data_IF_959462809864
#
_entry.id   IF_959462809864
#
_cell.length_a   1.000
_cell.length_b   1.000
_cell.length_c   1.000
_cell.angle_alpha   90.00
_cell.angle_beta   90.00
_cell.angle_gamma   90.00
#
_symmetry.space_group_name_H-M   'P 1'
#
loop_
_entity.id
_entity.type
_entity.pdbx_description
1 polymer ?
#
# COMPACT_ATOMS: atom_id res chain seq x y z
N UNK A 1 23.27 -9.61 29.39
CA UNK A 1 21.71 -9.13 28.36
C UNK A 1 21.99 -9.85 27.11
N UNK A 2 21.11 -10.98 26.62
CA UNK A 2 21.30 -11.49 25.77
C UNK A 2 20.31 -10.73 24.52
N UNK A 3 20.31 -9.76 23.45
CA UNK A 3 19.25 -9.31 22.89
C UNK A 3 19.06 -10.35 21.75
N UNK A 4 17.63 -10.92 21.88
CA UNK A 4 16.95 -12.07 20.98
C UNK A 4 17.14 -11.08 19.37
N UNK A 5 17.82 -11.44 18.81
CA UNK A 5 17.79 -11.38 17.70
C UNK A 5 16.12 -11.87 16.65
N UNK A 6 15.44 -10.90 16.55
CA UNK A 6 13.66 -10.90 16.49
C UNK A 6 14.02 -11.32 14.82
N UNK A 7 13.92 -12.47 13.97
CA UNK A 7 13.70 -12.93 12.63
C UNK A 7 12.83 -12.28 11.90
N UNK A 8 12.53 -11.62 10.56
CA UNK A 8 12.00 -11.59 10.05
C UNK A 8 10.53 -11.92 9.98
N UNK A 9 10.44 -13.49 10.20
CA UNK A 9 9.06 -13.88 10.07
C UNK A 9 8.09 -13.38 11.56
N UNK A 10 9.52 -13.44 12.70
CA UNK A 10 8.67 -13.03 14.24
C UNK A 10 8.32 -11.59 14.02
N UNK A 11 8.93 -10.56 13.62
CA UNK A 11 8.30 -9.62 13.55
C UNK A 11 7.00 -9.50 12.39
N UNK A 12 6.96 -10.36 11.30
CA UNK A 12 5.67 -10.26 10.59
C UNK A 12 4.55 -10.95 11.45
N UNK A 13 4.42 -11.47 12.03
CA UNK A 13 3.43 -12.49 12.60
C UNK A 13 3.01 -11.72 13.92
N UNK A 14 3.27 -10.92 14.37
CA UNK A 14 2.64 -9.67 15.57
C UNK A 14 1.92 -8.81 15.61
N UNK A 15 1.62 -8.65 14.22
CA UNK A 15 0.75 -7.21 13.94
C UNK A 15 0.17 -7.27 12.44
N UNK A 16 -0.70 -7.23 12.79
CA UNK A 16 -1.28 -6.82 11.58
C UNK A 16 -1.27 -5.18 11.38
N UNK A 17 -0.73 -4.37 10.45
CA UNK A 17 -0.16 -3.25 9.96
C UNK A 17 -1.16 -3.16 9.01
N UNK A 18 -2.52 -2.79 9.02
CA UNK A 18 -3.47 -1.93 8.14
C UNK A 18 -2.93 -0.68 8.56
N UNK A 19 -2.01 -0.18 7.52
CA UNK A 19 -1.42 0.89 7.45
C UNK A 19 -2.67 2.13 7.25
N UNK A 20 -3.40 2.48 7.97
CA UNK A 20 -4.46 3.56 8.22
C UNK A 20 -3.96 4.86 8.83
N UNK A 21 -3.70 5.30 8.45
CA UNK A 21 -3.05 7.20 8.75
C UNK A 21 -4.78 7.49 8.82
N UNK A 22 -5.22 7.98 10.05
CA UNK A 22 -6.30 8.55 10.10
C UNK A 22 -5.58 9.86 10.71
N UNK A 23 -5.34 10.80 10.66
CA UNK A 23 -5.20 12.12 11.30
C UNK A 23 -6.07 12.48 11.86
N UNK A 24 -6.33 12.31 13.18
CA UNK A 24 -7.66 13.09 14.56
C UNK A 24 -8.81 11.80 13.94
N UNK A 25 -9.08 11.31 15.50
CA UNK A 25 -10.15 11.02 15.90
C UNK A 25 -10.54 9.66 15.44
N UNK A 26 -10.87 8.21 16.41
CA UNK A 26 -10.99 7.34 16.96
C UNK A 26 -12.34 7.05 16.39
N UNK A 27 -13.08 6.78 15.06
CA UNK A 27 -14.47 6.21 14.91
C UNK A 27 -14.40 4.89 14.63
N UNK A 28 -15.70 4.38 15.26
CA UNK A 28 -15.84 3.05 15.54
C UNK A 28 -15.55 2.50 14.48
N UNK A 29 -15.76 0.79 14.31
CA UNK A 29 -15.95 -0.11 13.64
C UNK A 29 -16.96 -0.35 12.70
N UNK A 30 -17.21 1.05 11.33
CA UNK A 30 -18.45 0.48 10.64
C UNK A 30 -18.92 -0.77 9.74
N UNK A 31 -19.68 -1.10 10.16
CA UNK A 31 -20.06 -2.09 9.58
C UNK A 31 -20.05 -2.23 7.65
N UNK A 32 -20.47 -3.48 6.97
CA UNK A 32 -20.05 -3.41 5.91
C UNK A 32 -21.06 -2.27 4.50
N UNK A 33 -20.34 -1.53 4.63
CA UNK A 33 -20.96 0.29 3.88
C UNK A 33 -20.35 0.95 3.44
N UNK A 34 -20.06 1.21 1.97
CA UNK A 34 -19.39 2.34 0.81
C UNK A 34 -18.63 2.82 1.84
N UNK A 35 -17.35 2.75 2.31
CA UNK A 35 -16.01 3.07 2.63
C UNK A 35 -15.97 4.40 1.54
N UNK A 36 -16.31 5.49 2.36
CA UNK A 36 -15.89 6.78 1.29
C UNK A 36 -14.43 6.90 1.51
N UNK A 37 -13.60 6.53 0.30
CA UNK A 37 -12.24 6.48 0.29
C UNK A 37 -11.67 7.55 0.23
N UNK A 38 -11.18 8.49 0.80
CA UNK A 38 -9.97 9.52 0.98
C UNK A 38 -8.91 9.33 -0.18
N UNK A 39 -9.25 10.56 -1.19
CA UNK A 39 -8.18 10.21 -1.90
C UNK A 39 -6.58 11.04 -1.32
N UNK A 40 -6.84 11.36 -0.13
CA UNK A 40 -5.62 11.90 0.73
C UNK A 40 -5.11 10.75 1.30
N UNK A 41 -5.54 9.59 1.52
CA UNK A 41 -5.12 8.47 2.82
C UNK A 41 -4.26 7.33 2.11
N UNK A 42 -3.50 7.07 2.52
CA UNK A 42 -2.47 6.07 1.86
C UNK A 42 -3.46 4.77 1.93
N UNK A 43 -4.24 4.11 2.65
CA UNK A 43 -4.90 3.07 2.68
C UNK A 43 -5.89 2.66 1.54
N UNK A 44 -6.37 3.80 0.84
CA UNK A 44 -7.06 4.21 -0.41
C UNK A 44 -6.67 3.39 -1.41
N UNK A 45 -5.03 3.75 -1.10
CA UNK A 45 -4.78 2.83 -2.62
C UNK A 45 -3.74 1.96 -2.40
N UNK A 46 -3.72 1.37 -0.77
CA UNK A 46 -2.50 0.37 -0.90
C UNK A 46 -2.87 -0.34 0.52
N UNK A 47 -2.54 -1.75 0.85
CA UNK A 47 -2.77 -2.56 2.20
C UNK A 47 -1.57 -3.35 2.22
N UNK A 48 -0.90 -3.19 2.83
CA UNK A 48 0.34 -4.55 3.44
C UNK A 48 -0.44 -5.01 4.41
N UNK A 49 -0.44 -6.33 4.03
CA UNK A 49 -0.81 -7.63 4.85
C UNK A 49 0.44 -8.24 5.96
N UNK A 50 -0.13 -9.04 6.84
CA UNK A 50 0.69 -9.42 7.98
C UNK A 50 1.29 -10.19 7.07
N UNK A 51 1.01 -11.21 6.39
CA UNK A 51 2.22 -12.40 5.97
C UNK A 51 3.18 -12.10 4.74
N UNK A 52 3.52 -9.80 4.63
CA UNK A 52 3.98 -9.54 3.68
C UNK A 52 3.50 -9.33 2.43
N UNK A 53 2.05 -9.44 2.15
CA UNK A 53 1.83 -9.50 0.79
C UNK A 53 1.13 -8.27 0.75
N UNK A 54 1.32 -7.63 -0.27
CA UNK A 54 0.93 -6.17 -1.08
C UNK A 54 -0.20 -6.53 -2.21
N UNK A 55 -1.66 -5.86 -1.62
CA UNK A 55 -2.31 -4.99 -2.38
C UNK A 55 -2.98 -3.52 -2.92
N UNK A 56 -2.69 -3.41 -4.33
CA UNK A 56 -3.11 -2.35 -4.91
C UNK A 56 -4.39 -1.87 -5.62
N UNK A 57 -5.30 -0.98 -4.60
CA UNK A 57 -6.54 -0.17 -4.74
C UNK A 57 -6.20 0.70 -6.39
N UNK A 58 -6.63 0.40 -7.12
CA UNK A 58 -6.62 1.57 -8.58
C UNK A 58 -7.82 1.99 -8.86
N UNK A 59 -8.06 3.33 -9.29
CA UNK A 59 -9.62 3.66 -9.61
C UNK A 59 -9.86 3.65 -11.03
N UNK A 60 -8.18 3.66 -11.95
CA UNK A 60 -7.99 3.59 -12.54
C UNK A 60 -7.74 1.58 -13.50
N UNK A 61 -8.10 1.89 -15.00
CA UNK A 61 -8.10 0.34 -15.19
C UNK A 61 -7.04 -0.17 -16.38
N UNK A 62 -6.63 -1.06 -16.55
CA UNK A 62 -5.89 -1.65 -18.00
C UNK A 62 -6.52 -2.10 -18.94
N UNK A 63 -6.91 -1.35 -20.13
CA UNK A 63 -7.30 -1.48 -21.63
C UNK A 63 -6.86 -2.02 -22.64
N UNK A 64 -5.64 -3.07 -22.36
CA UNK A 64 -4.66 -3.91 -22.61
C UNK A 64 -3.35 -2.94 -23.21
N UNK A 65 -3.08 -2.04 -22.24
CA UNK A 65 -2.10 -0.85 -22.35
C UNK A 65 -0.82 -1.31 -21.42
N UNK A 66 -0.80 -2.36 -20.70
CA UNK A 66 0.39 -2.82 -19.57
C UNK A 66 0.31 -1.95 -18.66
N UNK A 67 -0.81 -1.42 -18.44
CA UNK A 67 -1.22 -0.52 -17.05
C UNK A 67 -1.24 -1.01 -15.79
N UNK A 68 -1.81 -2.42 -15.54
CA UNK A 68 -1.71 -3.33 -14.42
C UNK A 68 -0.42 -3.76 -14.11
N UNK A 69 1.01 -3.97 -14.85
CA UNK A 69 2.36 -4.58 -14.73
C UNK A 69 2.95 -3.19 -14.14
N UNK A 70 2.92 -2.14 -14.68
CA UNK A 70 3.44 -0.69 -14.89
C UNK A 70 3.06 -0.25 -13.01
N UNK A 71 1.79 -0.41 -12.86
CA UNK A 71 0.87 -0.11 -11.11
C UNK A 71 2.02 -1.11 -10.67
N UNK A 72 2.22 -2.24 -10.34
CA UNK A 72 3.02 -3.28 -9.85
C UNK A 72 4.81 -3.01 -9.45
N UNK A 73 5.18 -2.55 -10.61
CA UNK A 73 6.85 -1.78 -10.18
C UNK A 73 6.48 -0.55 -10.10
N UNK A 74 5.73 0.31 -10.23
CA UNK A 74 6.00 1.36 -9.63
C UNK A 74 6.55 1.25 -7.90
N UNK A 75 4.85 0.68 -7.51
CA UNK A 75 4.77 0.14 -6.07
C UNK A 75 5.47 -0.45 -5.35
N UNK A 76 6.25 -1.62 -6.02
CA UNK A 76 7.28 -2.63 -5.97
C UNK A 76 8.59 -1.66 -5.62
N UNK A 77 9.04 -1.04 -6.47
CA UNK A 77 10.73 -0.03 -6.45
C UNK A 77 10.53 0.49 -5.34
N UNK A 78 9.23 1.31 -5.01
CA UNK A 78 8.93 1.84 -3.96
C UNK A 78 8.99 1.17 -2.55
N UNK A 79 8.80 0.03 -2.36
CA UNK A 79 9.27 -0.47 -1.43
C UNK A 79 9.81 -1.48 -1.07
N UNK A 80 10.80 -1.27 -2.06
CA UNK A 80 12.44 -2.07 -2.42
C UNK A 80 11.80 -3.70 -2.47
N UNK A 81 10.99 -3.95 -3.02
CA UNK A 81 10.61 -5.44 -3.46
C UNK A 81 11.57 -5.97 -4.77
N UNK A 82 12.05 -7.50 -4.30
CA UNK A 82 12.19 -7.85 -5.48
C UNK A 82 11.28 -8.26 -6.74
N UNK A 83 11.64 -8.87 -7.65
CA UNK A 83 11.00 -8.93 -9.28
C UNK A 83 10.41 -10.02 -8.81
N UNK A 84 10.43 -11.35 -8.08
CA UNK A 84 9.32 -11.98 -7.81
C UNK A 84 8.10 -11.51 -6.77
N UNK A 85 8.96 -10.98 -5.73
CA UNK A 85 7.34 -10.00 -4.70
C UNK A 85 6.89 -9.40 -5.75
N UNK A 86 7.16 -8.46 -6.93
CA UNK A 86 6.38 -7.66 -7.37
C UNK A 86 5.27 -8.53 -7.86
N UNK A 87 5.88 -9.29 -8.79
CA UNK A 87 4.60 -10.06 -9.66
C UNK A 87 3.73 -11.13 -8.73
N UNK A 88 3.42 -11.31 -7.22
CA UNK A 88 2.53 -11.52 -6.48
C UNK A 88 2.12 -10.83 -5.92
N UNK A 89 1.81 -9.13 -6.31
CA UNK A 89 1.07 -8.19 -5.74
C UNK A 89 -0.20 -7.95 -6.01
N UNK A 90 -0.95 -8.50 -5.53
CA UNK A 90 -2.63 -8.24 -6.09
C UNK A 90 -2.71 -6.67 -6.34
N UNK A 91 -3.20 -6.91 -7.79
CA UNK A 91 -3.75 -5.56 -8.28
C UNK A 91 -5.68 -5.50 -8.47
N UNK A 92 -6.33 -4.95 -7.45
CA UNK A 92 -7.67 -4.44 -7.72
C UNK A 92 -8.09 -3.23 -8.34
N UNK A 93 -8.89 -3.34 -9.51
CA UNK A 93 -8.99 -1.94 -10.21
C UNK A 93 -10.44 -1.84 -10.56
N UNK A 94 -10.84 -0.64 -10.65
CA UNK A 94 -11.76 -0.09 -11.03
C UNK A 94 -13.52 -0.71 -10.28
N UNK A 95 -13.17 -1.00 -9.01
CA UNK A 95 -14.48 -1.68 -8.20
C UNK A 95 -14.59 -0.36 -7.73
N UNK A 96 -15.76 0.13 -7.77
CA UNK A 96 -16.39 1.61 -7.26
C UNK A 96 -16.43 0.69 -5.52
N UNK A 97 -16.65 0.19 -5.15
CA UNK A 97 -16.63 -0.11 -3.89
C UNK A 97 -15.59 0.09 -2.90
N UNK A 98 -14.49 -0.54 -3.92
CA UNK A 98 -12.80 -0.70 -2.97
C UNK A 98 -11.88 0.19 -3.71
N UNK A 99 -12.05 0.87 -4.89
CA UNK A 99 -11.03 1.93 -5.27
C UNK A 99 -11.20 2.84 -5.25
N UNK A 100 -10.20 3.81 -5.42
CA UNK A 100 -10.47 5.20 -4.94
C UNK A 100 -11.18 5.54 -6.53
N UNK A 101 -11.53 6.85 -6.23
CA UNK A 101 -12.20 7.66 -7.73
C UNK A 101 -11.22 8.31 -8.48
N UNK A 102 -9.82 8.11 -9.09
CA UNK A 102 -8.82 8.49 -9.89
C UNK A 102 -9.26 9.19 -11.17
N UNK A 103 -11.12 9.02 -10.89
CA UNK A 103 -11.31 9.51 -12.58
C UNK A 103 -11.36 8.51 -13.96
N UNK A 104 -11.79 9.20 -15.39
CA UNK A 104 -11.36 8.05 -15.69
C UNK A 104 -10.37 7.71 -16.61
N UNK A 105 -9.68 6.06 -17.19
CA UNK A 105 -8.69 6.24 -17.69
C UNK A 105 -8.69 6.46 -19.09
N UNK A 106 -8.67 7.43 -19.44
CA UNK A 106 -8.48 8.23 -21.01
C UNK A 106 -7.48 9.24 -20.67
N UNK A 107 -6.48 9.97 -21.91
CA UNK A 107 -5.60 11.06 -22.06
C UNK A 107 -4.30 10.83 -21.28
N UNK A 108 -4.11 9.52 -21.31
CA UNK A 108 -3.02 8.90 -21.00
C UNK A 108 -2.76 9.14 -19.90
N UNK A 109 -3.60 9.25 -18.93
CA UNK A 109 -3.43 9.26 -16.96
C UNK A 109 -3.49 8.60 -16.12
N UNK A 110 -3.56 7.53 -16.89
CA UNK A 110 -3.22 6.12 -16.38
C UNK A 110 -1.88 5.93 -15.37
N UNK A 111 -1.00 5.58 -16.01
CA UNK A 111 0.51 6.23 -15.20
C UNK A 111 0.62 7.45 -14.75
N UNK A 112 0.66 8.47 -15.83
CA UNK A 112 0.94 10.12 -15.14
C UNK A 112 0.30 10.17 -13.92
N UNK A 113 -1.26 9.85 -13.64
CA UNK A 113 -1.61 10.46 -12.63
C UNK A 113 -2.17 9.73 -11.50
N UNK A 114 -2.73 8.12 -11.88
CA UNK A 114 -2.45 7.16 -10.81
C UNK A 114 -1.17 6.88 -10.86
N UNK A 115 -0.58 6.73 -11.17
CA UNK A 115 0.71 6.07 -10.73
C UNK A 115 0.86 6.91 -9.73
N UNK A 116 0.87 7.95 -10.10
CA UNK A 116 1.80 9.61 -9.14
C UNK A 116 1.21 8.75 -7.66
N UNK A 117 -0.16 8.62 -7.58
CA UNK A 117 -0.80 8.68 -6.12
C UNK A 117 -0.32 7.25 -5.72
N UNK A 118 0.35 6.52 -6.62
CA UNK A 118 0.36 5.07 -6.09
C UNK A 118 1.77 4.94 -5.42
N UNK A 119 2.89 5.83 -6.14
CA UNK A 119 4.22 5.85 -5.76
C UNK A 119 4.46 6.94 -4.40
N UNK A 120 3.30 7.62 -4.09
CA UNK A 120 3.54 8.26 -2.79
C UNK A 120 2.94 7.59 -1.74
N UNK A 121 1.71 7.09 -2.19
CA UNK A 121 1.37 6.08 -0.62
C UNK A 121 2.23 4.64 -0.71
N UNK A 122 2.92 4.30 -1.57
CA UNK A 122 4.21 3.26 -1.47
C UNK A 122 4.93 3.65 -0.81
N UNK A 123 5.79 5.13 -0.69
CA UNK A 123 6.70 5.85 0.01
C UNK A 123 6.20 5.84 1.30
N UNK A 124 5.12 6.85 1.73
CA UNK A 124 4.64 7.01 2.52
C UNK A 124 4.59 5.90 3.55
N UNK A 125 4.09 4.74 2.76
CA UNK A 125 3.79 3.35 3.86
C UNK A 125 5.27 2.93 3.98
N UNK A 126 6.55 2.47 3.34
CA UNK A 126 7.53 1.94 3.20
C UNK A 126 8.39 3.55 4.11
N UNK A 127 8.10 4.76 4.77
CA UNK A 127 8.59 5.24 5.34
C UNK A 127 8.14 5.10 6.86
N UNK A 128 6.89 4.91 6.88
CA UNK A 128 5.89 4.74 7.92
C UNK A 128 6.57 2.78 8.60
N UNK A 129 6.92 1.59 7.55
CA UNK A 129 7.34 0.98 8.29
C UNK A 129 8.67 0.41 9.04
N UNK A 130 9.92 1.41 7.95
CA UNK A 130 10.66 1.67 8.55
C UNK A 130 11.21 2.41 10.13
N UNK A 131 10.21 3.75 9.99
CA UNK A 131 10.16 4.31 11.32
C UNK A 131 9.49 3.09 12.75
N UNK A 132 8.65 2.37 12.31
CA UNK A 132 8.11 1.66 13.34
C UNK A 132 9.22 0.48 13.48
N UNK A 133 9.78 -0.21 12.63
CA UNK A 133 10.69 -0.68 13.23
C UNK A 133 12.22 -0.71 13.44
N UNK A 134 12.59 0.67 13.10
CA UNK A 134 13.32 1.71 14.13
C UNK A 134 13.07 1.52 15.25
N UNK A 135 11.78 1.86 15.44
CA UNK A 135 11.68 2.36 16.92
C UNK A 135 11.26 0.85 17.64
N UNK A 136 10.99 -0.48 17.02
CA UNK A 136 10.48 -2.02 17.66
C UNK A 136 12.18 -2.35 17.78
N UNK A 137 13.16 -2.12 16.69
CA UNK A 137 14.89 -2.29 17.06
C UNK A 137 15.67 -1.71 17.99
N UNK A 138 15.36 -0.84 18.21
CA UNK A 138 15.49 0.43 19.23
C UNK A 138 17.26 0.68 18.35
N UNK A 139 16.83 0.87 17.27
CA UNK A 139 17.97 0.95 15.99
C UNK A 139 17.08 2.62 14.57
N UNK A 140 18.41 3.53 14.85
CA UNK A 140 17.98 4.72 13.88
C UNK A 140 17.35 4.09 12.43
N UNK A 141 16.72 4.69 11.94
CA UNK A 141 15.60 4.27 10.52
C UNK A 141 17.38 4.79 9.59
N UNK A 142 17.37 4.09 8.80
CA UNK A 142 18.47 4.39 7.91
C UNK A 142 17.76 5.07 6.61
#
# INVERSE_FOLDING_TARGET
MNARLISRREFLQGSALVVGFSFAGISAAQAPGTRTLDLTEVDAFLAIRKDGSVVIYSGKVDLGTGHRIAMRQMVGEELSMSAAEVQRIELIEGDTALTPNQGPTAGSTGVMRGGVQLRQAAATARETLLALAAARLQRPAA
#
